data_IF_141629474172
#
_entry.id   IF_141629474172
#
_cell.length_a   1.000
_cell.length_b   1.000
_cell.length_c   1.000
_cell.angle_alpha   90.00
_cell.angle_beta   90.00
_cell.angle_gamma   90.00
#
_symmetry.space_group_name_H-M   'P 1'
#
loop_
_entity.id
_entity.type
_entity.pdbx_description
1 polymer ?
#
# COMPACT_ATOMS: atom_id res chain seq x y z
N UNK A 1 10.49 9.93 3.53
CA UNK A 1 9.48 9.79 2.43
C UNK A 1 10.01 10.57 1.36
N UNK A 2 10.40 9.79 0.61
CA UNK A 2 10.74 9.99 -1.03
C UNK A 2 9.92 11.50 -1.96
N UNK A 3 10.86 12.40 -1.90
CA UNK A 3 10.82 13.00 -2.76
C UNK A 3 9.63 13.27 -4.12
N UNK A 4 9.66 11.33 -4.43
CA UNK A 4 9.17 11.30 -5.72
C UNK A 4 7.55 10.96 -5.41
N UNK A 5 7.01 11.07 -4.60
CA UNK A 5 5.60 10.68 -4.26
C UNK A 5 4.82 12.32 -3.98
N UNK A 6 5.57 13.29 -3.91
CA UNK A 6 4.65 14.53 -4.13
C UNK A 6 4.08 15.17 -5.05
N UNK A 7 4.58 14.73 -6.40
CA UNK A 7 4.05 15.29 -7.66
C UNK A 7 2.68 14.36 -8.04
N UNK A 8 3.17 13.30 -7.74
CA UNK A 8 1.70 11.96 -8.27
C UNK A 8 0.95 12.30 -7.35
N UNK A 9 0.91 12.54 -5.68
CA UNK A 9 -0.12 12.78 -5.12
C UNK A 9 -1.10 14.06 -5.61
N UNK A 10 -0.28 15.29 -5.71
CA UNK A 10 -1.13 16.38 -6.35
C UNK A 10 -1.52 16.41 -7.41
N UNK A 11 -0.71 15.55 -8.49
CA UNK A 11 -2.11 15.38 -9.54
C UNK A 11 -3.19 14.17 -9.37
N UNK A 12 -3.12 13.01 -8.67
CA UNK A 12 -4.32 12.02 -8.05
C UNK A 12 -5.56 13.56 -7.11
N UNK A 13 -4.75 14.23 -6.43
CA UNK A 13 -5.94 15.07 -5.41
C UNK A 13 -6.80 15.93 -6.56
N UNK A 14 -5.34 16.52 -7.87
CA UNK A 14 -6.79 17.48 -8.73
C UNK A 14 -7.52 16.42 -9.57
N UNK A 15 -7.51 15.09 -10.33
CA UNK A 15 -8.25 14.54 -10.72
C UNK A 15 -9.12 13.98 -10.07
N UNK A 16 -9.23 14.18 -8.97
CA UNK A 16 -9.99 13.87 -7.97
C UNK A 16 -11.08 15.29 -7.88
N UNK A 17 -10.61 15.99 -7.38
CA UNK A 17 -11.26 17.32 -7.76
C UNK A 17 -12.10 17.60 -8.88
N UNK A 18 -11.47 17.32 -10.35
CA UNK A 18 -12.39 17.46 -11.27
C UNK A 18 -13.43 16.29 -11.40
N UNK A 19 -13.13 15.65 -11.02
CA UNK A 19 -13.82 13.95 -10.98
C UNK A 19 -15.13 14.63 -10.13
N UNK A 20 -14.94 14.77 -8.57
CA UNK A 20 -15.81 15.39 -7.86
C UNK A 20 -16.79 16.28 -8.85
N UNK A 21 -16.40 17.41 -8.62
CA UNK A 21 -16.83 18.78 -9.68
C UNK A 21 -18.01 18.28 -11.09
N UNK A 22 -17.71 17.65 -11.76
CA UNK A 22 -18.00 16.63 -12.77
C UNK A 22 -19.27 16.12 -12.11
N UNK A 23 -18.99 15.03 -11.44
CA UNK A 23 -20.42 14.65 -10.75
C UNK A 23 -21.03 14.93 -9.77
N UNK A 24 -21.20 16.16 -9.37
CA UNK A 24 -22.01 17.64 -8.96
C UNK A 24 -22.56 17.93 -9.85
N UNK A 25 -22.10 17.87 -10.81
CA UNK A 25 -23.04 18.97 -12.02
C UNK A 25 -23.82 17.87 -12.72
N UNK A 26 -23.33 16.47 -13.16
CA UNK A 26 -24.24 15.73 -13.53
C UNK A 26 -24.99 15.29 -12.60
N UNK A 27 -25.29 15.80 -10.93
CA UNK A 27 -25.94 14.93 -10.67
C UNK A 27 -27.12 16.31 -10.46
N UNK A 28 -27.00 17.40 -10.81
CA UNK A 28 -27.76 18.41 -11.00
C UNK A 28 -28.95 18.25 -12.14
N UNK A 29 -28.41 17.74 -12.93
CA UNK A 29 -28.74 17.11 -14.33
C UNK A 29 -30.21 16.08 -13.87
N UNK A 30 -30.25 16.08 -12.33
CA UNK A 30 -31.32 14.23 -12.31
C UNK A 30 -32.36 15.06 -11.27
N UNK A 31 -33.50 14.53 -11.54
CA UNK A 31 -34.67 14.73 -10.69
C UNK A 31 -34.75 14.10 -10.40
N UNK A 32 -35.87 14.14 -8.93
CA UNK A 32 -36.48 13.12 -7.56
C UNK A 32 -35.74 12.55 -6.62
N UNK A 33 -36.21 11.11 -6.65
CA UNK A 33 -35.53 10.10 -5.94
C UNK A 33 -34.34 10.04 -6.37
N UNK A 34 -33.87 10.06 -7.60
CA UNK A 34 -32.75 9.29 -8.28
C UNK A 34 -31.87 10.41 -7.60
N UNK A 35 -31.77 11.71 -7.60
CA UNK A 35 -30.74 12.85 -7.28
C UNK A 35 -30.51 12.55 -5.55
N UNK A 36 -31.48 12.67 -4.81
CA UNK A 36 -31.44 12.41 -3.50
C UNK A 36 -30.13 10.98 -3.15
N UNK A 37 -30.57 9.91 -4.05
CA UNK A 37 -29.72 9.03 -3.81
C UNK A 37 -28.46 9.58 -4.43
N UNK A 38 -28.36 9.82 -5.45
CA UNK A 38 -26.96 10.07 -6.47
C UNK A 38 -26.45 11.11 -5.46
N UNK A 39 -26.78 12.07 -5.09
CA UNK A 39 -26.34 13.24 -4.05
C UNK A 39 -25.86 12.89 -2.81
N UNK A 40 -26.38 11.49 -2.01
CA UNK A 40 -25.77 11.07 -0.92
C UNK A 40 -24.67 10.02 -1.33
N UNK A 41 -24.46 9.28 -2.11
CA UNK A 41 -23.18 8.76 -2.66
C UNK A 41 -22.16 9.50 -2.99
N UNK A 42 -22.08 10.27 -3.77
CA UNK A 42 -20.98 11.42 -4.02
C UNK A 42 -20.48 12.13 -2.82
N UNK A 43 -21.58 12.50 -1.18
CA UNK A 43 -21.19 12.65 -0.25
C UNK A 43 -20.00 11.50 0.74
N UNK A 44 -20.75 10.54 0.58
CA UNK A 44 -20.19 9.43 1.02
C UNK A 44 -18.85 9.29 0.39
N UNK A 45 -18.76 9.17 -1.19
CA UNK A 45 -17.50 9.19 -2.00
C UNK A 45 -16.71 10.11 -1.57
N UNK A 46 -17.17 11.79 -1.46
CA UNK A 46 -16.09 12.47 -1.31
C UNK A 46 -15.42 12.23 0.17
N UNK A 47 -16.50 11.85 1.13
CA UNK A 47 -15.29 11.29 2.36
C UNK A 47 -14.51 10.46 2.63
N UNK A 48 -15.06 9.62 1.92
CA UNK A 48 -14.04 8.23 1.49
C UNK A 48 -13.08 8.47 1.08
N UNK A 49 -12.71 9.43 0.34
CA UNK A 49 -11.62 9.60 -0.70
C UNK A 49 -10.71 10.66 -0.09
N UNK A 50 -11.17 11.31 0.64
CA UNK A 50 -10.30 12.05 1.99
C UNK A 50 -9.99 11.59 2.64
N UNK A 51 -10.37 10.38 3.62
CA UNK A 51 -9.90 9.39 4.08
C UNK A 51 -8.75 8.60 3.60
N UNK A 52 -9.14 8.06 2.38
CA UNK A 52 -8.09 7.88 1.52
C UNK A 52 -7.11 8.60 1.49
N UNK A 53 -7.02 9.63 0.83
CA UNK A 53 -6.05 10.75 0.71
C UNK A 53 -5.12 10.80 1.79
N UNK A 54 -5.65 11.20 3.00
CA UNK A 54 -5.16 10.59 4.42
C UNK A 54 -4.12 9.98 4.70
N UNK A 55 -4.35 8.72 4.23
CA UNK A 55 -4.10 7.40 4.56
C UNK A 55 -2.69 7.01 3.45
N UNK A 56 -3.04 7.55 2.28
CA UNK A 56 -2.10 7.90 0.84
C UNK A 56 -0.98 8.68 1.74
N UNK A 57 -1.31 9.88 2.14
CA UNK A 57 0.12 11.27 2.29
C UNK A 57 0.82 10.81 3.49
N UNK A 58 0.05 9.77 4.55
CA UNK A 58 0.75 8.99 5.92
C UNK A 58 1.68 7.92 5.17
N UNK A 59 1.78 7.76 4.18
CA UNK A 59 2.08 6.56 3.59
C UNK A 59 1.95 4.83 3.93
N UNK A 60 0.66 5.25 4.15
CA UNK A 60 0.11 3.47 4.60
C UNK A 60 -0.38 2.55 3.45
N UNK A 61 0.30 1.40 3.28
CA UNK A 61 -0.25 0.25 2.30
C UNK A 61 -1.76 0.53 1.46
N UNK A 62 -2.78 0.92 2.25
CA UNK A 62 -3.82 0.29 2.08
C UNK A 62 -4.60 1.62 1.49
N UNK A 63 -3.89 2.81 1.58
CA UNK A 63 -4.39 4.02 1.07
C UNK A 63 -4.03 4.31 -0.84
N UNK A 64 -3.68 3.22 -1.49
CA UNK A 64 -3.52 3.17 -3.02
C UNK A 64 -4.88 1.90 -3.18
N UNK A 65 -4.96 1.10 -2.82
CA UNK A 65 -5.96 0.06 -3.09
C UNK A 65 -7.33 0.55 -2.52
N UNK A 66 -7.64 1.61 -1.64
CA UNK A 66 -9.18 2.41 -1.24
C UNK A 66 -9.19 3.44 -2.32
N UNK A 67 -8.21 3.98 -2.96
CA UNK A 67 -8.30 4.93 -4.02
C UNK A 67 -8.78 4.32 -5.43
N UNK A 68 -8.03 3.15 -5.62
CA UNK A 68 -8.58 2.52 -6.73
C UNK A 68 -9.88 1.66 -6.83
N UNK A 69 -10.60 1.33 -5.54
CA UNK A 69 -11.79 1.53 -5.17
C UNK A 69 -12.46 2.08 -5.31
N UNK A 70 -12.21 3.66 -4.81
CA UNK A 70 -13.31 4.88 -4.67
C UNK A 70 -13.67 5.01 -6.12
N UNK A 71 -12.50 4.99 -7.27
CA UNK A 71 -12.37 5.33 -8.96
C UNK A 71 -13.19 4.31 -9.64
N UNK A 72 -13.41 3.22 -8.78
CA UNK A 72 -14.17 2.00 -9.64
C UNK A 72 -15.69 1.95 -9.68
N UNK A 73 -15.85 2.92 -8.02
CA UNK A 73 -16.84 2.68 -7.53
C UNK A 73 -17.18 4.26 -8.74
N UNK A 74 -16.70 4.94 -8.82
CA UNK A 74 -17.13 6.28 -9.37
C UNK A 74 -17.30 5.72 -11.11
N UNK A 75 -16.46 5.04 -11.36
CA UNK A 75 -16.75 4.60 -12.85
C UNK A 75 -18.21 4.08 -13.01
N UNK A 76 -18.54 2.73 -12.80
CA UNK A 76 -19.75 2.16 -12.27
C UNK A 76 -21.12 3.38 -11.74
N UNK A 77 -20.77 4.27 -11.05
CA UNK A 77 -21.49 5.24 -10.83
C UNK A 77 -22.08 6.22 -12.21
N UNK A 78 -21.07 6.43 -12.90
CA UNK A 78 -20.66 6.97 -14.19
C UNK A 78 -21.37 6.40 -15.26
N UNK A 79 -21.61 5.03 -15.00
CA UNK A 79 -22.43 4.08 -16.26
C UNK A 79 -23.56 3.94 -15.72
N UNK A 80 -24.32 4.13 -14.39
CA UNK A 80 -25.77 3.94 -14.17
C UNK A 80 -26.02 5.78 -14.47
N UNK A 81 -25.45 6.63 -14.12
CA UNK A 81 -26.07 7.71 -14.23
C UNK A 81 -26.36 8.23 -16.18
N UNK A 82 -25.24 7.49 -16.97
CA UNK A 82 -25.69 7.03 -18.25
C UNK A 82 -26.76 6.49 -18.84
N UNK A 83 -27.11 5.48 -18.04
CA UNK A 83 -27.87 4.94 -18.08
C UNK A 83 -29.62 5.00 -17.85
N UNK A 84 -29.34 5.86 -16.71
CA UNK A 84 -30.49 6.82 -16.23
C UNK A 84 -30.80 8.16 -17.55
N UNK A 85 -30.02 8.74 -17.78
CA UNK A 85 -30.50 9.87 -18.04
C UNK A 85 -30.08 9.85 -19.83
N UNK A 86 -29.47 9.05 -20.09
CA UNK A 86 -28.67 9.17 -21.53
C UNK A 86 -28.50 9.97 -22.41
N UNK A 87 -28.24 10.88 -21.71
CA UNK A 87 -27.68 12.22 -22.06
C UNK A 87 -25.83 12.08 -22.00
N UNK A 88 -25.44 12.01 -23.34
CA UNK A 88 -24.06 12.23 -23.36
C UNK A 88 -23.31 13.90 -23.79
N UNK A 89 -23.42 14.30 -22.69
CA UNK A 89 -23.06 15.63 -22.65
C UNK A 89 -21.46 15.80 -22.22
N UNK A 90 -20.82 17.44 -22.65
CA UNK A 90 -19.28 17.23 -22.65
C UNK A 90 -18.33 16.85 -20.89
N UNK A 91 -19.68 17.64 -20.15
CA UNK A 91 -19.03 17.07 -18.68
C UNK A 91 -19.44 15.63 -17.91
N UNK A 92 -20.37 14.87 -19.02
CA UNK A 92 -19.82 13.27 -18.58
C UNK A 92 -18.62 12.83 -19.52
N UNK A 93 -18.46 12.96 -20.45
CA UNK A 93 -17.57 13.00 -21.21
C UNK A 93 -15.82 13.19 -20.24
N UNK A 94 -15.59 14.40 -20.01
CA UNK A 94 -14.51 15.02 -19.38
C UNK A 94 -14.38 14.11 -18.10
N UNK A 95 -14.90 13.89 -16.98
CA UNK A 95 -15.49 13.05 -15.95
C UNK A 95 -15.31 11.66 -15.99
N UNK A 96 -15.83 11.01 -17.24
CA UNK A 96 -15.21 9.56 -17.42
C UNK A 96 -14.12 9.54 -18.14
N UNK A 97 -13.17 10.16 -17.95
CA UNK A 97 -11.95 10.23 -18.47
C UNK A 97 -11.14 10.85 -17.54
N UNK A 98 -11.47 11.52 -16.88
CA UNK A 98 -10.87 12.13 -15.73
C UNK A 98 -10.88 10.83 -14.69
N UNK A 99 -11.90 10.41 -14.97
CA UNK A 99 -11.97 8.97 -13.19
C UNK A 99 -11.22 7.97 -13.71
N UNK A 100 -10.91 7.38 -15.21
CA UNK A 100 -10.68 6.33 -15.65
C UNK A 100 -8.98 6.58 -16.02
N UNK A 101 -8.21 8.03 -15.64
CA UNK A 101 -7.07 8.68 -16.10
C UNK A 101 -6.65 8.28 -14.11
N UNK A 102 -7.48 8.41 -13.49
CA UNK A 102 -7.26 8.56 -11.84
C UNK A 102 -7.12 7.05 -11.83
N UNK A 103 -8.15 6.26 -11.81
CA UNK A 103 -8.07 5.11 -11.52
C UNK A 103 -6.77 4.12 -12.32
N UNK A 104 -6.60 4.20 -13.80
CA UNK A 104 -4.90 3.60 -14.38
C UNK A 104 -4.20 3.81 -13.34
N UNK A 105 -4.20 5.51 -12.70
CA UNK A 105 -2.37 5.84 -12.03
C UNK A 105 -2.97 4.95 -10.56
N UNK A 106 -4.28 4.68 -10.33
CA UNK A 106 -4.29 4.18 -8.60
C UNK A 106 -3.88 2.97 -8.42
N UNK A 107 -4.29 2.60 -9.82
CA UNK A 107 -3.65 0.72 -10.00
C UNK A 107 -2.25 0.67 -10.14
N UNK A 108 -1.70 1.58 -11.12
CA UNK A 108 -0.68 1.45 -11.72
C UNK A 108 0.26 1.39 -9.96
N UNK A 109 -0.04 2.73 -9.46
CA UNK A 109 0.42 2.65 -7.99
C UNK A 109 0.27 1.31 -7.14
N UNK A 110 -0.30 1.04 -7.12
CA UNK A 110 -0.96 -0.61 -6.18
C UNK A 110 0.10 -1.06 -6.55
N UNK A 111 0.72 -1.50 -7.72
CA UNK A 111 1.18 -2.76 -8.69
C UNK A 111 2.65 -2.24 -8.14
N UNK A 112 3.20 -0.88 -8.72
CA UNK A 112 4.59 -0.65 -7.93
C UNK A 112 4.95 -0.92 -6.52
N UNK A 113 4.12 -0.11 -6.03
CA UNK A 113 4.41 -0.48 -4.61
C UNK A 113 4.92 -2.54 -3.95
N UNK A 114 3.72 -3.12 -4.59
CA UNK A 114 3.80 -3.99 -4.53
C UNK A 114 5.30 -4.90 -4.73
N UNK A 115 5.68 -4.35 -5.96
CA UNK A 115 6.78 -4.95 -6.85
C UNK A 115 8.00 -4.59 -6.04
N UNK A 116 8.32 -3.06 -5.95
CA UNK A 116 9.06 -2.62 -4.99
C UNK A 116 9.03 -3.55 -3.28
N UNK A 117 7.91 -3.92 -2.61
CA UNK A 117 8.15 -4.50 -1.66
C UNK A 117 8.67 -5.98 -2.07
N UNK A 118 8.51 -6.72 -2.69
CA UNK A 118 8.90 -8.11 -3.77
C UNK A 118 10.27 -8.09 -4.06
N UNK A 119 10.81 -6.41 -4.40
CA UNK A 119 12.15 -6.58 -5.07
C UNK A 119 13.02 -6.02 -3.43
N UNK A 120 12.69 -5.90 -2.15
CA UNK A 120 12.82 -5.88 -1.00
C UNK A 120 13.20 -7.33 -0.74
N UNK A 121 12.20 -8.02 -0.41
CA UNK A 121 12.24 -9.44 -0.52
C UNK A 121 13.21 -10.33 -1.08
N UNK A 122 13.23 -9.89 -2.38
CA UNK A 122 14.08 -10.71 -3.64
C UNK A 122 15.64 -10.15 -3.62
N UNK A 123 15.93 -9.14 -2.96
CA UNK A 123 17.30 -8.46 -3.08
C UNK A 123 18.05 -9.51 -2.62
N UNK A 124 19.13 -9.95 -3.79
CA UNK A 124 19.97 -10.96 -3.23
C UNK A 124 21.05 -10.43 -1.99
N UNK A 125 21.02 -10.89 -0.96
CA UNK A 125 21.81 -11.55 0.12
C UNK A 125 23.31 -10.96 -0.65
N UNK A 126 23.83 -10.16 -0.88
CA UNK A 126 25.05 -9.72 -1.62
C UNK A 126 25.45 -10.45 0.13
N UNK A 127 26.31 -12.03 -0.06
CA UNK A 127 27.00 -12.33 0.36
C UNK A 127 28.00 -11.53 1.17
N UNK A 128 27.55 -10.64 2.23
CA UNK A 128 28.87 -9.91 2.88
C UNK A 128 29.95 -11.43 3.58
N UNK A 129 30.66 -11.36 2.38
CA UNK A 129 32.15 -12.27 2.84
C UNK A 129 32.76 -11.44 3.02
N UNK A 130 31.87 -10.64 4.73
CA UNK A 130 32.69 -10.91 5.89
C UNK A 130 33.80 -12.09 5.76
N UNK A 131 34.71 -11.91 5.34
CA UNK A 131 35.65 -13.36 5.96
C UNK A 131 34.99 -13.72 7.15
N UNK A 132 34.09 -14.35 7.46
CA UNK A 132 33.59 -15.09 8.66
C UNK A 132 34.90 -15.92 9.40
N UNK A 133 35.36 -15.96 10.30
CA UNK A 133 35.35 -16.72 11.32
C UNK A 133 33.96 -17.22 11.65
N UNK A 134 33.22 -18.66 12.13
CA UNK A 134 32.17 -18.58 12.37
C UNK A 134 32.49 -18.28 13.84
N UNK A 135 31.21 -17.72 14.40
CA UNK A 135 30.99 -17.21 15.83
C UNK A 135 30.63 -19.04 15.91
N UNK A 136 30.62 -19.02 17.37
CA UNK A 136 30.28 -20.37 17.73
C UNK A 136 29.14 -20.27 18.29
N UNK A 137 28.01 -19.25 17.88
CA UNK A 137 26.32 -19.40 18.27
C UNK A 137 25.91 -18.51 17.75
N UNK A 138 24.36 -19.06 17.42
CA UNK A 138 23.35 -18.06 16.35
C UNK A 138 22.05 -18.13 17.72
N UNK A 139 21.68 -16.63 17.21
CA UNK A 139 20.38 -16.37 17.59
C UNK A 139 19.81 -15.40 17.09
N UNK A 140 18.33 -15.34 17.16
CA UNK A 140 17.55 -14.26 16.32
C UNK A 140 17.83 -12.97 17.05
N UNK A 141 17.65 -11.75 16.23
CA UNK A 141 17.64 -10.42 16.97
C UNK A 141 16.34 -10.25 18.10
N UNK A 142 15.78 -11.08 18.25
CA UNK A 142 14.76 -11.13 19.13
C UNK A 142 14.67 -11.78 20.10
N UNK A 143 15.37 -13.51 20.19
CA UNK A 143 15.67 -14.19 21.09
C UNK A 143 16.15 -14.09 22.40
N UNK A 144 15.59 -14.34 23.46
CA UNK A 144 16.40 -14.48 24.45
C UNK A 144 17.66 -15.83 24.13
N UNK A 145 17.65 -16.83 23.47
CA UNK A 145 17.72 -18.15 23.69
C UNK A 145 19.13 -18.05 21.95
N UNK A 146 20.35 -18.70 22.53
CA UNK A 146 21.33 -18.84 21.33
C UNK A 146 21.57 -20.36 20.88
N UNK A 147 21.44 -20.46 20.26
CA UNK A 147 22.13 -21.77 19.47
C UNK A 147 22.84 -22.41 18.74
N UNK A 148 23.11 -23.68 18.81
CA UNK A 148 24.33 -24.14 17.49
C UNK A 148 24.21 -23.84 16.47
N UNK A 149 24.90 -23.40 15.21
CA UNK A 149 25.40 -23.15 13.88
C UNK A 149 24.32 -24.49 13.46
N UNK A 150 24.44 -25.69 13.48
CA UNK A 150 23.86 -26.76 12.51
C UNK A 150 22.79 -27.07 12.89
N UNK A 151 22.37 -26.68 14.43
CA UNK A 151 21.09 -27.05 14.58
C UNK A 151 19.80 -26.89 13.90
N UNK A 152 18.59 -27.13 14.13
CA UNK A 152 17.47 -27.09 12.94
C UNK A 152 16.83 -26.13 13.65
N UNK A 153 16.37 -25.41 14.63
CA UNK A 153 16.20 -24.06 14.93
C UNK A 153 16.98 -23.05 14.51
N UNK A 154 18.56 -23.18 14.19
CA UNK A 154 19.17 -21.97 13.40
C UNK A 154 18.59 -22.12 12.15
N UNK A 155 18.49 -23.03 11.70
CA UNK A 155 18.32 -23.15 10.00
C UNK A 155 17.05 -22.66 9.71
N UNK A 156 15.86 -22.62 10.81
CA UNK A 156 14.54 -21.94 10.89
C UNK A 156 14.62 -20.20 10.98
N UNK A 157 15.77 -19.93 11.43
CA UNK A 157 15.81 -18.27 11.74
C UNK A 157 15.92 -17.64 10.31
N UNK A 158 15.41 -16.95 10.00
CA UNK A 158 15.15 -15.78 8.81
C UNK A 158 16.71 -15.21 8.90
N UNK A 159 17.58 -15.19 7.68
CA UNK A 159 18.90 -14.51 7.60
C UNK A 159 19.07 -13.26 8.47
N UNK A 160 17.89 -12.45 7.96
CA UNK A 160 18.01 -10.97 8.91
C UNK A 160 17.69 -10.80 10.18
N UNK A 161 17.22 -11.78 10.26
CA UNK A 161 17.94 -12.08 12.23
C UNK A 161 18.43 -12.54 12.32
N UNK A 162 19.39 -13.31 11.63
CA UNK A 162 20.40 -14.16 12.69
C UNK A 162 21.42 -13.36 13.13
N UNK A 163 21.67 -13.54 13.93
CA UNK A 163 22.53 -13.11 15.50
C UNK A 163 23.68 -13.91 15.48
N UNK A 164 24.89 -13.86 14.68
CA UNK A 164 26.59 -14.55 15.03
C UNK A 164 27.36 -13.97 16.35
N UNK A 165 27.06 -14.81 17.13
CA UNK A 165 27.94 -13.93 18.66
C UNK A 165 28.89 -15.13 18.53
N UNK A 166 29.79 -14.12 19.70
CA UNK A 166 30.64 -15.23 20.17
C UNK A 166 30.26 -15.95 21.91
N UNK A 167 31.24 -16.38 22.26
CA UNK A 167 30.47 -16.87 23.41
C UNK A 167 30.84 -15.58 24.86
N UNK A 168 31.39 -14.83 24.58
CA UNK A 168 31.89 -13.23 25.62
C UNK A 168 30.49 -12.75 24.91
N UNK A 169 30.02 -12.67 23.74
CA UNK A 169 28.84 -11.21 23.68
C UNK A 169 27.27 -11.98 23.99
N UNK A 170 27.47 -13.70 24.29
CA UNK A 170 26.46 -14.22 24.65
C UNK A 170 26.08 -14.37 26.18
N UNK A 171 27.43 -13.90 26.99
CA UNK A 171 27.44 -13.48 28.40
C UNK A 171 26.81 -12.29 28.39
N UNK A 172 27.79 -11.48 27.95
CA UNK A 172 27.23 -9.84 27.88
C UNK A 172 25.76 -9.73 27.65
N UNK A 173 24.97 -10.21 27.03
CA UNK A 173 23.62 -9.82 26.38
C UNK A 173 22.77 -10.48 26.91
N UNK A 174 23.23 -11.83 28.03
CA UNK A 174 22.50 -12.25 28.75
C UNK A 174 21.51 -13.70 28.38
N UNK A 175 22.10 -14.31 27.42
CA UNK A 175 21.39 -14.85 26.48
C UNK A 175 20.97 -16.43 27.18
N UNK A 176 20.29 -17.38 27.31
CA UNK A 176 19.92 -18.43 27.75
C UNK A 176 20.75 -19.60 26.52
N UNK A 177 21.03 -20.56 26.98
CA UNK A 177 21.75 -21.83 26.32
C UNK A 177 19.99 -22.29 25.59
N UNK A 178 19.96 -23.15 24.77
CA UNK A 178 19.04 -23.61 23.84
C UNK A 178 19.31 -24.92 24.02
N UNK A 179 18.12 -25.89 24.12
CA UNK A 179 18.51 -27.37 25.19
C UNK A 179 19.41 -28.16 23.44
N UNK A 180 19.45 -27.36 22.43
CA UNK A 180 20.55 -27.72 21.54
C UNK A 180 22.36 -28.38 21.43
N UNK A 181 22.23 -27.36 22.59
CA UNK A 181 23.52 -27.16 23.01
C UNK A 181 23.66 -27.97 24.21
N UNK A 182 23.87 -29.44 24.26
CA UNK A 182 24.20 -30.05 25.44
C UNK A 182 25.62 -29.77 26.01
#
# INVERSE_FOLDING_TARGET
>A
MGEKNTNLFLAVDLILLAVFLGLILLTFDLGGVVFGLQFFLILFLLFASFISLLVVYNGVDWGWPSLSLIFAVILIDLLLVYSVNRLVNAVYFFTTIAAAVGFIIAVISVKDRRLEKLEEEMEPYEEAVTKYTPGKYITSRRSIYYHAPKCDWAKKIRKKNQLWLSEEDVKKKGLKKHNCLK
#
